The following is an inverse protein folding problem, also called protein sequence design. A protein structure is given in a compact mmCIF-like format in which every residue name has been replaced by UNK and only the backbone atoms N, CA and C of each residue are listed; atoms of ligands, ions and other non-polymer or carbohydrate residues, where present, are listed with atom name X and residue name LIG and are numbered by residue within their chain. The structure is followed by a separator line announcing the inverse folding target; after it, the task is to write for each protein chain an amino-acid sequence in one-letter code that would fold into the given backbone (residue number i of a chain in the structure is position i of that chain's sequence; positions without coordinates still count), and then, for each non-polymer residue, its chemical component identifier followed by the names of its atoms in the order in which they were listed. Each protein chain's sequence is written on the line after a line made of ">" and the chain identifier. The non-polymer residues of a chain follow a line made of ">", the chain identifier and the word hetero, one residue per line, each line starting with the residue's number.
data_IF_122494862350
#
_entry.id   IF_122494862350
#
_cell.length_a   1.000
_cell.length_b   1.000
_cell.length_c   1.000
_cell.angle_alpha   90.00
_cell.angle_beta   90.00
_cell.angle_gamma   90.00
#
_symmetry.space_group_name_H-M   'P 1'
#
loop_
_entity.id
_entity.type
_entity.pdbx_description
1 polymer ?
#
# COMPACT_ATOMS: atom_id res chain seq x y z
N UNK A 1 -14.55 -38.93 -13.68
CA UNK A 1 -14.56 -37.84 -12.35
C UNK A 1 -16.02 -36.76 -13.01
N UNK A 2 -16.59 -36.67 -11.98
CA UNK A 2 -17.74 -36.12 -12.33
C UNK A 2 -17.78 -34.81 -12.08
N UNK A 3 -17.13 -33.96 -12.86
CA UNK A 3 -16.83 -32.41 -13.09
C UNK A 3 -18.75 -31.71 -12.64
N UNK A 4 -18.82 -30.65 -11.70
CA UNK A 4 -20.10 -29.80 -11.25
C UNK A 4 -19.62 -28.83 -12.59
N UNK A 5 -21.10 -28.76 -13.06
CA UNK A 5 -20.89 -27.70 -14.61
C UNK A 5 -21.29 -26.26 -14.07
N UNK A 6 -21.57 -26.28 -12.95
CA UNK A 6 -21.57 -25.01 -12.26
C UNK A 6 -20.94 -24.89 -11.03
N UNK A 7 -20.12 -23.66 -11.00
CA UNK A 7 -19.81 -23.04 -9.63
C UNK A 7 -20.97 -21.81 -8.82
N UNK A 8 -20.63 -21.92 -7.13
CA UNK A 8 -21.45 -20.86 -6.58
C UNK A 8 -20.59 -20.29 -5.88
N UNK A 9 -20.19 -18.58 -6.23
CA UNK A 9 -20.34 -17.83 -5.46
C UNK A 9 -21.31 -17.42 -4.29
N UNK A 10 -20.22 -17.09 -3.24
CA UNK A 10 -20.99 -16.54 -2.26
C UNK A 10 -20.52 -15.25 -1.89
N UNK A 11 -21.08 -14.00 -1.62
CA UNK A 11 -20.31 -12.39 -1.57
C UNK A 11 -21.40 -11.75 -0.64
N UNK A 12 -21.14 -10.95 -0.02
CA UNK A 12 -21.68 -10.02 1.01
C UNK A 12 -21.46 -8.46 0.08
N UNK A 13 -23.06 -8.19 -0.03
CA UNK A 13 -22.86 -6.59 -0.79
C UNK A 13 -22.43 -5.62 0.38
N UNK A 14 -22.23 -4.51 0.59
CA UNK A 14 -21.96 -3.49 0.99
C UNK A 14 -22.46 -2.35 0.62
N UNK A 15 -22.88 -1.26 1.18
CA UNK A 15 -23.50 -0.32 0.35
C UNK A 15 -23.64 1.21 1.71
N UNK A 16 -23.11 1.98 1.17
CA UNK A 16 -22.88 3.39 1.76
C UNK A 16 -24.44 3.92 2.15
N UNK A 17 -24.54 3.98 3.49
CA UNK A 17 -25.82 4.60 4.61
C UNK A 17 -25.63 6.25 4.39
N UNK A 18 -24.99 6.90 4.11
CA UNK A 18 -24.91 8.26 3.85
C UNK A 18 -24.62 9.15 1.96
N UNK A 19 -25.27 7.70 1.63
CA UNK A 19 -25.74 7.96 -0.25
C UNK A 19 -26.88 7.57 -0.75
N UNK A 20 -26.97 7.08 0.53
CA UNK A 20 -28.74 6.06 0.17
C UNK A 20 -29.65 7.04 -0.36
N UNK A 21 -29.59 8.80 -0.85
CA UNK A 21 -29.87 9.13 -1.38
C UNK A 21 -30.23 9.80 -2.80
N UNK A 22 -30.92 9.45 -3.56
CA UNK A 22 -31.29 9.67 -4.69
C UNK A 22 -32.03 11.09 -4.42
N UNK A 23 -31.41 12.07 -5.27
CA UNK A 23 -32.32 13.42 -4.90
C UNK A 23 -34.29 13.26 -4.46
N UNK A 24 -34.49 12.57 -3.84
CA UNK A 24 -36.12 11.82 -3.31
C UNK A 24 -36.35 10.71 -2.86
N UNK A 25 -34.89 10.79 -1.99
CA UNK A 25 -35.36 9.79 -0.28
C UNK A 25 -35.84 8.40 -0.33
N UNK A 26 -35.13 7.85 -1.74
CA UNK A 26 -36.05 6.25 -1.87
C UNK A 26 -34.40 5.02 -1.66
N UNK A 27 -34.61 4.42 -0.66
CA UNK A 27 -33.58 3.70 -0.47
C UNK A 27 -33.02 2.39 -1.27
N UNK A 28 -31.70 1.68 -2.00
CA UNK A 28 -31.97 1.54 -2.86
C UNK A 28 -31.83 -0.31 -2.53
N UNK A 29 -33.18 -1.18 -2.71
CA UNK A 29 -33.41 -2.54 -2.38
C UNK A 29 -32.17 -3.00 -3.64
N UNK A 30 -31.33 -3.89 -2.43
CA UNK A 30 -30.41 -4.97 -3.58
C UNK A 30 -31.71 -5.74 -3.97
N UNK A 31 -31.76 -5.95 -5.38
CA UNK A 31 -32.30 -7.21 -6.03
C UNK A 31 -31.34 -7.87 -6.89
N UNK A 32 -31.82 -9.07 -7.08
CA UNK A 32 -31.36 -9.79 -8.49
C UNK A 32 -30.93 -8.67 -9.41
N UNK A 33 -31.97 -8.11 -10.21
CA UNK A 33 -32.27 -7.50 -10.69
C UNK A 33 -30.68 -6.41 -11.10
N UNK A 34 -31.05 -5.20 -10.07
CA UNK A 34 -29.65 -4.64 -9.45
C UNK A 34 -28.54 -5.27 -9.73
N UNK A 35 -27.64 -6.51 -8.87
CA UNK A 35 -27.08 -7.01 -8.88
C UNK A 35 -26.52 -7.70 -10.12
N UNK A 36 -27.32 -8.33 -11.06
CA UNK A 36 -26.97 -8.89 -12.38
C UNK A 36 -26.75 -8.26 -13.62
N UNK A 37 -27.71 -6.65 -12.90
CA UNK A 37 -27.05 -5.48 -14.35
C UNK A 37 -25.96 -4.93 -13.93
N UNK A 38 -24.91 -4.84 -12.27
CA UNK A 38 -24.03 -4.26 -12.24
C UNK A 38 -22.82 -5.19 -12.42
N UNK A 39 -22.94 -6.42 -12.10
CA UNK A 39 -22.22 -7.59 -12.92
C UNK A 39 -21.68 -7.55 -14.13
N UNK A 40 -23.12 -7.50 -14.88
CA UNK A 40 -23.12 -7.27 -16.63
C UNK A 40 -22.34 -6.02 -16.99
N UNK A 41 -22.30 -4.92 -16.63
CA UNK A 41 -21.89 -3.72 -16.59
C UNK A 41 -20.32 -3.87 -16.33
N UNK A 42 -19.72 -4.24 -15.14
CA UNK A 42 -18.67 -4.47 -14.90
C UNK A 42 -18.01 -6.00 -16.12
N UNK A 43 -18.27 -7.11 -16.11
CA UNK A 43 -18.15 -7.40 -17.47
C UNK A 43 -17.55 -6.79 -18.57
N UNK A 44 -18.85 -6.03 -19.32
CA UNK A 44 -18.49 -5.40 -20.27
C UNK A 44 -17.23 -3.96 -20.29
N UNK A 45 -17.03 -3.56 -19.24
CA UNK A 45 -16.48 -2.73 -18.74
C UNK A 45 -14.33 -3.12 -18.98
N UNK A 46 -14.60 -4.23 -17.99
CA UNK A 46 -13.35 -4.86 -17.92
C UNK A 46 -12.77 -6.27 -18.89
N UNK A 47 -13.70 -6.84 -19.67
CA UNK A 47 -13.74 -8.01 -20.79
C UNK A 47 -14.47 -7.09 -22.28
N UNK A 48 -14.86 -6.55 -22.26
CA UNK A 48 -15.67 -5.90 -23.87
C UNK A 48 -16.87 -6.62 -24.35
N UNK A 49 -17.39 -6.09 -25.48
CA UNK A 49 -18.78 -6.75 -25.93
C UNK A 49 -18.68 -8.55 -25.68
N UNK A 50 -17.23 -8.95 -26.29
CA UNK A 50 -17.23 -10.35 -26.56
C UNK A 50 -17.43 -11.61 -25.06
N UNK A 51 -16.45 -10.16 -23.92
CA UNK A 51 -16.59 -11.45 -22.59
C UNK A 51 -17.90 -11.11 -22.35
N UNK A 52 -19.14 -10.06 -22.35
CA UNK A 52 -20.23 -10.02 -21.90
C UNK A 52 -20.92 -10.98 -22.63
N UNK A 53 -20.36 -11.03 -24.16
CA UNK A 53 -21.33 -12.14 -24.94
C UNK A 53 -20.99 -13.82 -24.64
N UNK A 54 -20.16 -14.35 -24.04
CA UNK A 54 -19.49 -14.85 -23.75
C UNK A 54 -20.09 -15.58 -22.25
N UNK A 55 -20.32 -14.59 -21.50
CA UNK A 55 -21.14 -14.62 -19.84
C UNK A 55 -22.86 -14.59 -20.38
N UNK A 56 -23.35 -14.30 -21.41
CA UNK A 56 -24.75 -14.06 -21.47
C UNK A 56 -25.22 -15.11 -21.21
N UNK A 57 -25.77 -16.20 -19.68
CA UNK A 57 -26.55 -16.98 -19.46
C UNK A 57 -25.50 -17.65 -19.23
N UNK A 58 -24.06 -17.72 -18.96
CA UNK A 58 -22.99 -18.33 -18.46
C UNK A 58 -22.97 -18.25 -16.71
N UNK A 59 -23.73 -17.11 -16.59
CA UNK A 59 -24.12 -17.04 -14.84
C UNK A 59 -25.47 -16.09 -14.62
N UNK A 60 -26.04 -16.38 -13.39
CA UNK A 60 -27.17 -16.00 -12.80
C UNK A 60 -27.37 -15.58 -11.20
N UNK A 61 -27.20 -14.94 -10.45
CA UNK A 61 -28.07 -14.25 -9.37
C UNK A 61 -29.15 -15.03 -9.04
N UNK A 62 -28.63 -15.58 -8.25
CA UNK A 62 -29.60 -17.25 -7.47
C UNK A 62 -30.30 -16.72 -6.01
N UNK A 63 -29.41 -15.60 -5.64
CA UNK A 63 -30.17 -15.50 -4.13
C UNK A 63 -29.68 -13.84 -4.07
N UNK A 64 -30.33 -13.25 -3.18
CA UNK A 64 -30.46 -11.68 -3.21
C UNK A 64 -31.28 -11.77 -1.30
N UNK A 65 -30.07 -11.63 -0.49
CA UNK A 65 -31.27 -11.14 0.83
C UNK A 65 -30.68 -9.48 1.16
N UNK A 66 -31.38 -8.67 0.82
CA UNK A 66 -31.66 -7.07 1.12
C UNK A 66 -31.32 -6.49 2.24
N UNK A 67 -31.11 -7.53 3.65
CA UNK A 67 -31.00 -7.70 4.77
C UNK A 67 -29.58 -7.85 5.31
N UNK A 68 -29.16 -8.78 5.46
CA UNK A 68 -28.19 -9.50 5.45
C UNK A 68 -26.93 -9.15 4.30
N UNK A 69 -26.98 -8.50 3.13
CA UNK A 69 -26.88 -8.23 2.04
C UNK A 69 -26.10 -9.31 1.21
N UNK A 70 -25.94 -10.34 1.89
CA UNK A 70 -25.66 -12.03 1.34
C UNK A 70 -26.56 -12.11 -0.05
N UNK A 71 -25.43 -12.68 -0.78
CA UNK A 71 -25.93 -12.76 -2.44
C UNK A 71 -25.18 -14.05 -2.70
N UNK A 72 -26.12 -15.03 -3.61
CA UNK A 72 -25.45 -16.13 -4.10
C UNK A 72 -25.47 -16.10 -5.48
N UNK A 73 -24.45 -15.99 -6.31
CA UNK A 73 -24.17 -16.20 -7.74
C UNK A 73 -23.42 -17.47 -8.46
N UNK A 74 -24.89 -18.02 -8.68
CA UNK A 74 -24.05 -19.45 -9.91
C UNK A 74 -23.66 -18.90 -11.34
N UNK A 75 -22.01 -19.27 -11.48
CA UNK A 75 -21.34 -19.19 -12.85
C UNK A 75 -21.32 -21.02 -13.32
N UNK A 76 -21.33 -20.74 -14.60
CA UNK A 76 -20.66 -22.14 -15.27
C UNK A 76 -19.06 -22.05 -15.21
N UNK A 77 -18.14 -23.42 -15.21
CA UNK A 77 -17.12 -23.72 -14.70
C UNK A 77 -16.12 -22.81 -15.97
N UNK A 78 -16.68 -22.51 -17.35
CA UNK A 78 -15.90 -21.99 -18.34
C UNK A 78 -15.56 -20.70 -18.00
N UNK A 79 -16.51 -19.55 -17.55
CA UNK A 79 -16.85 -18.11 -17.47
C UNK A 79 -16.62 -18.37 -15.68
N UNK A 80 -16.69 -18.38 -14.80
CA UNK A 80 -16.26 -18.66 -13.37
C UNK A 80 -14.96 -17.54 -13.30
N UNK A 81 -14.17 -17.93 -13.49
CA UNK A 81 -12.85 -16.98 -13.43
C UNK A 81 -13.06 -15.20 -13.88
N UNK A 82 -13.63 -15.21 -14.94
CA UNK A 82 -14.37 -14.33 -15.79
C UNK A 82 -15.53 -12.99 -14.73
N UNK A 83 -16.58 -14.29 -14.47
CA UNK A 83 -17.54 -13.74 -13.95
C UNK A 83 -16.88 -13.53 -12.11
N UNK A 84 -15.71 -13.93 -11.54
CA UNK A 84 -15.65 -13.97 -10.36
C UNK A 84 -14.86 -12.63 -10.18
N UNK A 85 -13.98 -12.13 -11.33
CA UNK A 85 -12.90 -10.92 -11.59
C UNK A 85 -13.94 -9.88 -11.87
N UNK A 86 -15.19 -10.05 -12.48
CA UNK A 86 -15.98 -8.59 -12.53
C UNK A 86 -16.77 -8.91 -11.77
N UNK A 87 -17.28 -9.37 -10.50
CA UNK A 87 -18.10 -9.11 -9.45
C UNK A 87 -16.88 -8.50 -8.59
N UNK A 88 -16.08 -8.97 -8.58
CA UNK A 88 -14.64 -7.67 -7.76
C UNK A 88 -14.41 -7.04 -7.79
N UNK A 89 -14.81 -6.35 -9.41
CA UNK A 89 -14.43 -4.96 -9.99
C UNK A 89 -15.70 -4.19 -9.62
N UNK A 90 -17.10 -4.77 -9.59
CA UNK A 90 -17.99 -4.24 -9.56
C UNK A 90 -17.67 -2.52 -8.19
N UNK A 91 -18.45 -1.53 -8.73
CA UNK A 91 -18.26 -0.56 -8.26
C UNK A 91 -19.21 0.30 -7.98
N UNK A 92 -20.34 -0.35 -8.09
CA UNK A 92 -21.59 0.60 -8.00
C UNK A 92 -22.37 -0.68 -7.79
N UNK A 93 -23.78 -0.55 -7.73
CA UNK A 93 -24.77 -0.89 -7.95
C UNK A 93 -26.23 -0.08 -8.44
N UNK A 94 -26.66 0.32 -9.26
CA UNK A 94 -27.68 1.28 -9.44
C UNK A 94 -26.85 2.60 -9.49
N UNK A 95 -27.39 3.39 -8.60
CA UNK A 95 -26.96 4.93 -8.05
C UNK A 95 -26.14 4.35 -7.07
N UNK A 96 -26.05 3.46 -6.62
CA UNK A 96 -25.51 3.29 -5.15
C UNK A 96 -23.94 3.18 -5.62
N UNK A 97 -22.73 3.36 -5.22
CA UNK A 97 -21.41 3.07 -5.33
C UNK A 97 -21.42 1.86 -4.20
N UNK A 98 -20.78 0.66 -4.65
CA UNK A 98 -20.77 -0.66 -3.94
C UNK A 98 -19.84 0.40 -2.74
N UNK A 99 -20.18 -0.42 -1.59
CA UNK A 99 -19.06 -0.60 -0.54
C UNK A 99 -18.39 -1.93 -0.87
N UNK A 100 -17.05 -1.45 -1.05
CA UNK A 100 -15.94 -2.61 -0.54
C UNK A 100 -15.76 -2.76 0.63
N UNK A 101 -15.41 -4.09 1.65
CA UNK A 101 -15.72 -4.25 3.25
C UNK A 101 -14.93 -3.64 3.50
N UNK A 102 -15.09 -2.83 4.82
CA UNK A 102 -14.37 -2.06 5.48
C UNK A 102 -12.73 -2.17 5.40
N UNK A 103 -12.21 -1.58 4.83
CA UNK A 103 -10.58 -2.12 4.89
C UNK A 103 -9.95 -1.56 6.75
N UNK A 104 -9.70 -2.20 7.42
CA UNK A 104 -9.01 -1.88 8.94
C UNK A 104 -7.42 -1.82 8.28
N UNK A 105 -6.74 -0.99 8.29
CA UNK A 105 -4.94 -1.06 8.52
C UNK A 105 -4.85 -0.88 10.11
N UNK A 106 -3.42 -1.94 10.29
CA UNK A 106 -3.23 -2.47 11.56
C UNK A 106 -1.82 -1.56 11.24
N UNK A 107 -1.59 -0.11 12.48
CA UNK A 107 -0.52 0.37 12.21
C UNK A 107 0.75 -0.14 13.55
N UNK A 108 1.73 -0.02 13.94
CA UNK A 108 2.35 -0.20 14.72
C UNK A 108 3.43 0.92 14.62
N UNK A 109 3.56 1.44 15.56
CA UNK A 109 4.55 2.15 15.82
C UNK A 109 5.79 1.92 16.94
N UNK A 110 6.81 1.36 16.06
CA UNK A 110 8.32 0.95 16.81
C UNK A 110 9.34 2.03 17.09
N UNK A 111 8.90 3.24 16.80
CA UNK A 111 10.23 3.82 17.26
C UNK A 111 11.29 3.81 16.95
N UNK A 112 12.84 3.67 16.96
CA UNK A 112 13.89 3.33 16.36
C UNK A 112 14.30 1.81 16.27
N UNK A 113 14.37 1.24 15.08
CA UNK A 113 14.81 -0.20 14.98
C UNK A 113 15.82 -0.28 14.49
N UNK A 114 16.59 -1.25 15.01
CA UNK A 114 17.69 -1.89 14.07
C UNK A 114 17.03 -2.59 12.78
N UNK A 115 17.80 -1.94 11.59
CA UNK A 115 17.51 -2.10 10.39
C UNK A 115 17.15 -4.14 9.69
N UNK A 116 17.88 -4.51 10.28
CA UNK A 116 17.77 -6.13 10.28
C UNK A 116 16.87 -6.91 10.97
N UNK A 117 16.69 -6.45 12.47
CA UNK A 117 15.84 -6.78 13.07
C UNK A 117 14.00 -6.07 12.48
N UNK A 118 13.89 -5.38 12.16
CA UNK A 118 12.63 -4.66 11.09
C UNK A 118 12.65 -5.39 9.97
N UNK A 119 14.04 -5.90 8.90
CA UNK A 119 13.57 -6.58 7.78
C UNK A 119 13.34 -7.92 8.14
N UNK A 120 13.42 -8.74 9.04
CA UNK A 120 12.98 -10.23 10.06
C UNK A 120 11.75 -10.02 10.45
N UNK A 121 10.83 -8.92 11.12
CA UNK A 121 9.92 -8.52 11.46
C UNK A 121 8.76 -8.20 10.28
N UNK A 122 9.31 -7.59 9.08
CA UNK A 122 8.81 -7.68 7.83
C UNK A 122 8.39 -9.01 6.68
N UNK A 123 9.64 -9.98 7.29
CA UNK A 123 9.08 -11.55 6.40
C UNK A 123 8.19 -11.88 7.10
N UNK A 124 8.48 -11.96 8.40
CA UNK A 124 7.57 -12.41 9.23
C UNK A 124 5.89 -12.11 9.34
N UNK A 125 5.76 -11.18 8.70
CA UNK A 125 4.61 -10.19 9.06
C UNK A 125 4.21 -10.24 7.56
N UNK A 126 4.54 -11.07 6.48
CA UNK A 126 4.14 -10.99 5.17
C UNK A 126 3.72 -12.44 5.14
N UNK A 127 4.42 -13.53 5.78
CA UNK A 127 4.40 -14.62 5.94
C UNK A 127 2.93 -14.45 6.35
N UNK A 128 2.88 -14.08 7.43
CA UNK A 128 1.62 -14.03 8.21
C UNK A 128 0.56 -13.40 7.68
N UNK A 129 0.57 -12.55 6.78
CA UNK A 129 -0.55 -11.87 5.71
C UNK A 129 -0.63 -13.15 4.73
N UNK A 130 0.34 -13.57 4.00
CA UNK A 130 0.02 -14.38 3.18
C UNK A 130 -0.90 -15.34 3.60
N UNK A 131 -0.29 -16.12 4.84
CA UNK A 131 -1.28 -16.78 5.00
C UNK A 131 -2.93 -16.61 5.37
N UNK A 132 -3.01 -15.51 5.45
CA UNK A 132 -4.29 -14.65 5.84
C UNK A 132 -4.76 -14.49 7.55
N UNK A 133 -3.45 -14.65 8.20
CA UNK A 133 -3.73 -14.54 9.96
C UNK A 133 -4.05 -13.32 10.23
N UNK A 134 -3.18 -12.18 9.83
CA UNK A 134 -3.28 -10.63 10.00
C UNK A 134 -4.03 -10.12 8.97
N UNK A 135 -4.61 -8.78 9.65
CA UNK A 135 -4.93 -8.20 7.94
C UNK A 135 -3.76 -7.25 7.52
N UNK A 136 -4.02 -6.23 6.47
CA UNK A 136 -3.02 -5.27 6.10
C UNK A 136 -2.17 -4.44 7.22
N UNK A 137 -1.21 -4.55 7.12
CA UNK A 137 -0.42 -4.10 8.24
C UNK A 137 0.70 -3.13 7.79
N UNK A 138 0.91 -2.46 8.81
CA UNK A 138 2.30 -1.18 8.47
C UNK A 138 2.72 -0.58 9.81
N UNK A 139 4.16 -0.85 9.58
CA UNK A 139 5.32 -0.50 10.13
C UNK A 139 5.68 1.26 10.24
N UNK A 140 5.42 1.55 11.16
CA UNK A 140 6.25 2.75 11.25
C UNK A 140 6.79 3.10 12.15
N UNK A 141 8.26 4.01 11.91
CA UNK A 141 9.90 3.42 12.46
C UNK A 141 10.69 4.18 11.86
N UNK A 142 12.00 4.52 12.57
CA UNK A 142 12.91 5.20 12.02
C UNK A 142 13.96 4.28 12.27
N UNK A 143 15.09 4.50 11.63
CA UNK A 143 16.59 3.04 11.85
C UNK A 143 17.79 4.12 12.64
N UNK A 144 18.67 3.86 13.19
CA UNK A 144 20.16 4.29 12.86
C UNK A 144 20.18 4.55 12.21
N UNK A 145 21.49 5.19 11.72
CA UNK A 145 22.35 5.29 10.59
C UNK A 145 22.73 4.12 9.85
N UNK A 146 21.88 3.85 8.59
CA UNK A 146 21.93 2.57 7.68
C UNK A 146 22.42 3.13 6.24
N UNK A 147 22.83 2.32 5.44
CA UNK A 147 22.74 2.57 4.24
C UNK A 147 21.83 0.66 3.75
N UNK A 148 21.11 1.08 2.45
CA UNK A 148 21.18 -0.40 1.68
C UNK A 148 21.29 -0.18 0.87
N UNK A 149 21.86 -1.29 0.06
CA UNK A 149 21.92 -1.56 -1.30
C UNK A 149 20.84 -2.48 -1.95
N UNK A 150 20.00 -1.71 -2.78
CA UNK A 150 18.71 -2.62 -3.45
C UNK A 150 19.06 -3.39 -4.48
N UNK A 151 18.32 -4.18 -4.88
CA UNK A 151 18.37 -5.85 -6.27
C UNK A 151 19.44 -5.39 -7.30
N UNK A 152 19.53 -3.63 -7.46
CA UNK A 152 21.14 -3.23 -8.62
C UNK A 152 22.15 -3.67 -8.30
N UNK A 153 22.10 -3.60 -7.14
CA UNK A 153 23.31 -3.76 -6.72
C UNK A 153 24.42 -3.06 -7.10
N UNK A 154 24.66 -1.52 -7.37
CA UNK A 154 25.87 -0.73 -7.93
C UNK A 154 26.53 -0.29 -6.95
N UNK A 155 27.62 -1.20 -6.61
CA UNK A 155 28.23 -1.31 -5.06
C UNK A 155 29.18 0.52 -5.24
N UNK A 156 29.60 0.94 -6.41
CA UNK A 156 29.80 1.86 -6.65
C UNK A 156 29.35 3.07 -6.25
N UNK A 157 28.23 3.05 -6.05
CA UNK A 157 27.19 4.30 -5.10
C UNK A 157 27.60 4.81 -4.48
N UNK A 158 28.08 4.03 -3.36
CA UNK A 158 28.85 4.11 -2.24
C UNK A 158 30.15 4.68 -2.37
N UNK A 159 30.52 6.05 -1.93
CA UNK A 159 31.58 6.88 -2.24
C UNK A 159 32.64 6.94 -0.88
N UNK A 160 32.18 6.28 0.10
CA UNK A 160 32.89 5.78 1.77
C UNK A 160 33.44 3.91 1.59
N UNK A 161 34.58 3.98 1.90
CA UNK A 161 34.87 2.77 2.06
C UNK A 161 34.22 1.87 3.44
N UNK A 162 33.58 0.83 3.00
CA UNK A 162 32.98 0.14 4.29
C UNK A 162 33.33 0.26 5.53
N UNK A 163 35.05 -0.05 5.58
CA UNK A 163 35.46 0.26 7.07
C UNK A 163 35.37 1.67 7.37
N UNK A 164 34.98 2.76 6.95
CA UNK A 164 34.96 3.53 7.15
C UNK A 164 33.36 4.22 8.05
N UNK A 165 32.63 3.31 7.08
CA UNK A 165 30.87 3.43 7.83
C UNK A 165 30.64 3.59 9.21
N UNK A 166 31.53 2.44 9.85
CA UNK A 166 31.69 2.42 11.58
C UNK A 166 31.89 3.30 12.27
N UNK A 167 32.78 4.07 11.39
CA UNK A 167 33.35 5.61 12.45
C UNK A 167 32.64 6.86 12.16
N UNK A 168 31.63 6.53 10.96
CA UNK A 168 30.18 7.21 11.44
C UNK A 168 29.24 7.05 11.98
N UNK A 169 29.33 5.97 12.58
CA UNK A 169 27.47 5.06 13.38
C UNK A 169 27.33 4.24 12.52
N UNK A 170 27.46 4.52 11.08
CA UNK A 170 26.45 3.80 10.05
C UNK A 170 26.61 2.02 9.80
N UNK A 171 25.80 1.08 9.82
CA UNK A 171 25.64 0.00 8.93
C UNK A 171 25.47 -0.05 7.39
N UNK A 172 25.89 -1.16 6.53
CA UNK A 172 25.45 -1.30 5.38
C UNK A 172 24.90 -2.40 5.56
N UNK A 173 23.52 -2.89 4.51
CA UNK A 173 22.97 -4.07 4.49
C UNK A 173 22.14 -4.21 2.97
N UNK A 174 22.78 -5.20 2.62
CA UNK A 174 22.27 -5.63 1.24
C UNK A 174 20.66 -6.31 1.53
N UNK A 175 19.97 -5.70 0.13
CA UNK A 175 18.70 -5.92 0.62
C UNK A 175 17.97 -6.49 -0.89
N UNK A 176 16.45 -6.93 -0.99
CA UNK A 176 15.47 -7.28 -2.15
C UNK A 176 15.08 -6.29 -2.73
N UNK A 177 14.72 -4.85 -2.08
CA UNK A 177 14.03 -4.08 -2.16
C UNK A 177 14.34 -3.90 -3.98
N UNK A 178 13.11 -2.77 -4.62
CA UNK A 178 13.42 -2.34 -5.80
C UNK A 178 14.23 -0.91 -5.36
N UNK A 179 15.06 -0.28 -6.59
CA UNK A 179 16.49 0.81 -7.06
C UNK A 179 17.64 0.44 -6.42
N UNK A 180 18.68 1.23 -5.81
CA UNK A 180 19.63 1.14 -5.86
C UNK A 180 20.01 0.98 -4.48
N UNK A 181 21.10 2.15 -3.97
CA UNK A 181 21.91 2.59 -2.90
C UNK A 181 20.59 4.08 -2.17
N UNK A 182 20.44 3.94 -0.88
CA UNK A 182 19.90 4.82 0.01
C UNK A 182 20.29 4.65 1.17
N UNK A 183 20.32 5.57 1.90
CA UNK A 183 20.33 6.05 3.32
C UNK A 183 18.86 5.90 4.26
N UNK A 184 18.93 5.61 5.59
CA UNK A 184 18.28 5.60 6.85
C UNK A 184 18.60 5.95 8.00
N UNK A 185 17.95 6.97 8.85
CA UNK A 185 18.70 7.39 9.92
C UNK A 185 17.67 7.79 10.54
N UNK A 186 17.87 8.45 12.11
CA UNK A 186 17.00 9.49 12.71
C UNK A 186 16.37 10.63 11.87
N UNK A 187 15.14 10.94 12.38
CA UNK A 187 14.66 11.86 12.00
C UNK A 187 14.02 11.37 10.41
N UNK A 188 13.99 10.52 10.00
CA UNK A 188 13.59 9.92 8.34
C UNK A 188 12.23 9.44 9.44
N UNK A 189 11.07 9.29 8.71
CA UNK A 189 9.99 8.47 8.74
C UNK A 189 9.95 7.57 7.76
N UNK A 190 10.19 6.17 8.23
CA UNK A 190 10.08 5.21 7.39
C UNK A 190 8.90 4.29 7.78
N UNK A 191 7.96 3.94 6.64
CA UNK A 191 6.54 3.52 6.45
C UNK A 191 7.28 1.99 5.99
N UNK A 192 6.60 0.70 6.41
CA UNK A 192 6.59 -0.33 5.39
C UNK A 192 5.39 -0.87 5.22
N UNK A 193 4.31 -0.67 4.35
CA UNK A 193 3.02 -1.30 4.52
C UNK A 193 3.28 -2.55 3.99
N UNK A 194 2.50 -3.71 4.79
CA UNK A 194 3.00 -4.93 4.11
C UNK A 194 1.07 -5.39 3.78
N UNK A 195 0.97 -5.12 2.60
CA UNK A 195 -0.47 -5.20 1.91
C UNK A 195 -0.69 -6.36 1.11
N UNK A 196 -1.99 -6.45 1.08
CA UNK A 196 -1.85 -7.35 -0.20
C UNK A 196 -2.55 -6.57 -1.22
N UNK A 197 -1.67 -6.93 -2.26
CA UNK A 197 -2.09 -6.17 -3.40
C UNK A 197 -3.15 -6.57 -4.24
N UNK A 198 -3.36 -7.74 -4.03
CA UNK A 198 -4.33 -8.53 -4.84
C UNK A 198 -5.93 -8.08 -4.01
N UNK A 199 -6.21 -8.57 -2.82
CA UNK A 199 -7.04 -7.72 -2.20
C UNK A 199 -7.57 -6.09 -2.68
N UNK A 200 -6.74 -5.55 -3.41
CA UNK A 200 -7.11 -4.21 -3.61
C UNK A 200 -7.15 -3.67 -5.06
N UNK A 201 -6.85 -5.22 -5.91
CA UNK A 201 -6.60 -4.54 -7.28
C UNK A 201 -5.68 -4.07 -7.98
N UNK A 202 -4.42 -3.94 -7.17
CA UNK A 202 -3.37 -2.64 -7.53
C UNK A 202 -2.58 -3.28 -8.16
N UNK A 203 -1.98 -3.06 -9.30
CA UNK A 203 -0.26 -3.49 -9.92
C UNK A 203 0.38 -2.98 -8.99
N UNK A 204 2.01 -3.35 -9.51
CA UNK A 204 3.10 -2.73 -8.63
C UNK A 204 2.86 -1.26 -9.15
N UNK A 205 2.59 -0.69 -10.58
CA UNK A 205 2.59 0.67 -10.53
C UNK A 205 1.99 1.75 -9.70
N UNK A 206 0.96 1.24 -9.83
CA UNK A 206 -0.36 2.06 -8.95
C UNK A 206 0.19 1.88 -7.70
N UNK A 207 0.56 1.06 -7.08
CA UNK A 207 1.14 0.78 -5.33
C UNK A 207 2.21 1.87 -5.33
N UNK A 208 3.17 2.15 -6.21
CA UNK A 208 4.18 3.24 -5.98
C UNK A 208 3.47 4.35 -6.29
N UNK A 209 2.78 4.63 -7.20
CA UNK A 209 2.53 5.91 -7.57
C UNK A 209 1.38 6.35 -6.24
N UNK A 210 0.66 5.53 -5.42
CA UNK A 210 -0.34 5.59 -4.45
C UNK A 210 0.22 6.57 -3.02
N UNK A 211 1.89 5.69 -3.36
CA UNK A 211 2.77 5.93 -2.06
C UNK A 211 3.45 7.35 -2.07
N UNK A 212 3.54 7.30 -3.56
CA UNK A 212 3.89 8.80 -4.21
C UNK A 212 3.09 10.09 -4.01
N UNK A 213 1.91 9.79 -4.08
CA UNK A 213 0.54 10.69 -3.71
C UNK A 213 0.49 10.99 -2.33
N UNK A 214 0.64 9.68 -1.28
CA UNK A 214 0.42 9.84 0.04
C UNK A 214 1.45 10.81 0.85
N UNK A 215 2.78 11.00 0.03
CA UNK A 215 3.88 11.86 0.42
C UNK A 215 3.69 13.14 -0.05
N UNK A 216 2.87 13.06 -0.98
CA UNK A 216 2.98 14.79 -1.66
C UNK A 216 1.30 15.15 -0.93
N UNK A 217 0.63 14.59 -0.66
CA UNK A 217 -0.09 15.05 0.36
C UNK A 217 0.14 15.30 1.78
N UNK A 218 0.66 14.67 2.47
CA UNK A 218 1.58 14.78 3.51
C UNK A 218 2.75 16.02 3.66
N UNK A 219 2.99 16.23 2.13
CA UNK A 219 4.10 17.37 2.18
C UNK A 219 3.18 18.53 1.93
N UNK A 220 2.19 18.68 1.50
CA UNK A 220 1.29 19.64 1.11
C UNK A 220 0.72 20.38 2.43
N UNK A 221 0.27 19.25 3.75
CA UNK A 221 -0.01 20.06 4.95
C UNK A 221 1.27 20.77 5.71
N UNK A 222 2.24 21.03 5.13
CA UNK A 222 2.95 21.94 5.51
C UNK A 222 3.61 23.22 4.63
N UNK A 223 2.75 23.00 3.89
CA UNK A 223 2.97 23.87 2.61
C UNK A 223 3.73 23.66 1.04
N UNK A 224 4.55 22.72 1.48
CA UNK A 224 5.46 22.20 1.07
C UNK A 224 5.07 21.56 -0.40
N UNK A 225 5.46 22.42 -1.90
CA UNK A 225 5.07 22.02 -3.27
C UNK A 225 5.96 20.88 -3.44
N UNK A 226 5.55 19.59 -3.27
CA UNK A 226 6.18 18.44 -3.70
C UNK A 226 5.44 17.78 -5.00
N UNK A 227 6.57 16.57 -5.56
CA UNK A 227 5.80 16.12 -6.76
C UNK A 227 6.20 15.11 -7.19
N UNK A 228 5.45 13.99 -7.55
CA UNK A 228 6.29 12.83 -8.05
C UNK A 228 7.79 13.06 -9.04
N UNK A 229 8.38 11.75 -9.19
CA UNK A 229 9.62 11.87 -10.04
C UNK A 229 9.19 11.81 -11.47
N UNK A 230 10.43 12.16 -12.43
CA UNK A 230 9.75 12.05 -13.60
C UNK A 230 10.58 10.48 -13.89
N UNK A 231 10.10 10.07 -15.06
CA UNK A 231 10.70 7.90 -15.61
C UNK A 231 12.11 8.18 -14.79
N UNK A 232 12.10 7.09 -14.33
CA UNK A 232 13.41 6.43 -13.63
C UNK A 232 13.69 7.71 -12.55
N UNK A 233 12.84 8.05 -11.49
CA UNK A 233 13.19 9.06 -10.65
C UNK A 233 12.38 8.50 -9.40
N UNK A 234 12.00 7.39 -9.15
CA UNK A 234 11.06 6.89 -7.74
C UNK A 234 11.02 7.55 -7.12
N UNK A 235 9.91 8.15 -6.20
CA UNK A 235 10.21 8.66 -5.51
C UNK A 235 9.47 10.51 -5.31
N UNK A 236 9.41 11.25 -4.06
CA UNK A 236 8.65 12.65 -4.04
C UNK A 236 9.80 13.73 -4.24
N UNK A 237 9.75 14.63 -4.61
CA UNK A 237 10.59 15.41 -5.19
C UNK A 237 10.24 17.29 -4.75
N UNK A 238 10.39 18.03 -4.15
CA UNK A 238 10.53 19.73 -4.25
C UNK A 238 11.90 20.09 -5.20
N UNK A 239 11.22 20.40 -6.01
CA UNK A 239 11.79 20.90 -7.47
C UNK A 239 12.95 19.78 -8.12
N UNK A 240 13.93 19.87 -8.05
CA UNK A 240 15.16 18.75 -8.48
C UNK A 240 15.51 18.23 -7.22
N UNK A 241 15.04 18.28 -5.89
CA UNK A 241 15.87 17.81 -4.60
C UNK A 241 14.58 16.98 -3.78
N UNK A 242 15.16 15.83 -3.76
CA UNK A 242 14.75 14.46 -3.50
C UNK A 242 14.16 14.54 -1.59
N UNK A 243 12.54 14.60 -1.44
CA UNK A 243 12.18 14.80 0.17
C UNK A 243 11.95 13.12 0.56
N UNK A 244 11.60 12.65 -0.50
CA UNK A 244 11.30 11.29 -0.12
C UNK A 244 11.00 9.83 -1.23
N UNK A 245 12.12 8.90 -0.57
CA UNK A 245 12.09 7.41 -1.51
C UNK A 245 11.64 6.51 -1.65
N UNK A 246 11.61 5.83 -2.24
CA UNK A 246 10.35 4.39 -2.77
C UNK A 246 11.17 3.24 -2.99
N UNK A 247 10.95 2.33 -2.20
CA UNK A 247 12.11 1.03 -2.40
C UNK A 247 11.00 -0.13 -1.79
N UNK A 248 10.61 -0.51 -3.07
CA UNK A 248 9.37 -1.48 -2.51
C UNK A 248 9.93 -3.21 -2.90
N UNK A 249 9.35 -4.45 -2.51
CA UNK A 249 9.10 -5.50 -2.56
C UNK A 249 7.73 -6.07 -2.66
N UNK A 250 7.74 -7.11 -3.58
CA UNK A 250 6.33 -7.10 -3.78
C UNK A 250 6.67 -9.08 -4.69
N UNK A 251 5.98 -9.85 -3.29
CA UNK A 251 6.31 -11.41 -3.35
C UNK A 251 4.73 -11.80 -3.47
N UNK A 252 4.77 -12.81 -4.28
CA UNK A 252 3.18 -13.60 -4.12
C UNK A 252 1.68 -12.44 -3.75
N UNK A 253 1.92 -11.35 -4.74
CA UNK A 253 1.23 -10.65 -4.34
C UNK A 253 1.16 -9.72 -3.05
N UNK A 254 2.06 -9.88 -2.17
CA UNK A 254 2.17 -9.20 -0.84
C UNK A 254 3.67 -8.43 -1.03
N UNK A 255 3.23 -7.01 -0.39
CA UNK A 255 4.44 -5.90 -0.49
C UNK A 255 5.22 -6.26 1.12
N UNK A 256 6.07 -5.36 0.84
CA UNK A 256 7.61 -5.27 2.25
C UNK A 256 8.54 -4.25 1.74
N UNK A 257 9.00 -3.85 2.61
CA UNK A 257 9.65 -2.25 2.65
C UNK A 257 8.62 -1.35 2.20
N UNK A 258 8.98 -0.30 1.77
CA UNK A 258 7.79 1.14 1.51
C UNK A 258 8.56 2.18 1.04
N UNK A 259 8.60 3.30 1.76
CA UNK A 259 8.54 4.58 1.71
C UNK A 259 9.91 5.15 3.03
N UNK A 260 10.67 6.13 2.57
CA UNK A 260 11.38 6.64 3.42
C UNK A 260 11.11 8.44 3.64
N UNK A 261 10.44 8.86 4.50
CA UNK A 261 9.97 10.53 3.84
C UNK A 261 11.01 11.06 4.88
N UNK A 262 12.00 12.33 4.16
CA UNK A 262 13.08 13.56 5.08
C UNK A 262 12.09 14.06 5.77
N UNK A 263 12.15 14.07 7.51
CA UNK A 263 11.64 15.22 8.11
C UNK A 263 12.71 16.14 8.57
N UNK A 264 13.64 15.90 8.95
CA UNK A 264 14.90 16.14 9.59
C UNK A 264 16.15 15.72 9.68
N UNK A 265 16.60 14.71 9.07
CA UNK A 265 17.73 13.63 9.10
C UNK A 265 19.01 14.11 8.66
N UNK A 266 20.00 13.96 9.48
CA UNK A 266 21.58 14.46 8.72
C UNK A 266 21.63 14.31 7.06
N UNK A 267 21.48 15.27 6.48
CA UNK A 267 21.72 15.16 5.22
C UNK A 267 23.31 14.92 4.58
N UNK A 268 23.88 15.12 5.47
CA UNK A 268 25.65 14.73 4.98
C UNK A 268 25.45 13.23 4.98
N UNK A 269 25.19 12.45 5.42
CA UNK A 269 24.75 10.93 5.29
C UNK A 269 24.44 10.75 3.90
N UNK A 270 23.69 11.50 2.76
CA UNK A 270 23.67 11.54 1.43
C UNK A 270 24.54 11.73 0.66
N UNK A 271 25.81 12.88 1.15
CA UNK A 271 26.81 13.11 0.87
C UNK A 271 27.71 11.98 0.01
N UNK A 272 27.42 10.72 1.04
CA UNK A 272 28.21 9.50 0.77
C UNK A 272 27.72 8.71 -0.01
N UNK A 273 27.23 8.66 -0.86
CA UNK A 273 26.10 8.50 -1.91
C UNK A 273 25.82 8.69 -2.75
N UNK A 274 25.74 8.05 -4.11
CA UNK A 274 25.21 8.60 -5.51
C UNK A 274 23.81 7.70 -5.27
N UNK A 275 22.69 8.63 -4.91
CA UNK A 275 21.13 7.82 -5.15
C UNK A 275 20.83 7.35 -6.21
N UNK A 276 20.14 7.31 -6.92
CA UNK A 276 19.76 6.41 -8.11
C UNK A 276 20.91 6.45 -9.15
N UNK A 277 22.21 6.55 -9.42
CA UNK A 277 23.08 6.18 -10.14
C UNK A 277 22.81 8.00 -11.40
N UNK A 278 22.43 9.48 -10.36
CA UNK A 278 22.19 10.39 -11.26
C UNK A 278 23.04 11.80 -10.08
N UNK A 279 24.17 12.08 -10.73
CA UNK A 279 24.44 12.60 -9.70
C UNK A 279 24.32 14.31 -9.40
N UNK A 280 23.43 14.57 -10.29
CA UNK A 280 23.11 16.09 -10.25
C UNK A 280 21.23 16.42 -9.52
N UNK A 281 21.15 15.31 -8.54
CA UNK A 281 20.21 15.57 -7.61
C UNK A 281 20.59 15.48 -6.49
N UNK A 282 19.95 16.75 -5.39
CA UNK A 282 20.23 16.67 -4.22
C UNK A 282 19.24 16.08 -3.45
N UNK A 283 19.68 15.76 -2.02
CA UNK A 283 18.29 15.73 -1.72
C UNK A 283 17.86 16.52 -0.22
N UNK A 284 16.70 16.79 0.17
CA UNK A 284 15.88 17.41 1.18
C UNK A 284 15.44 16.92 2.16
N UNK A 285 15.06 17.84 2.89
CA UNK A 285 13.69 17.60 4.10
C UNK A 285 12.40 18.50 4.16
N UNK A 286 11.81 17.95 5.03
CA UNK A 286 10.44 18.72 5.30
C UNK A 286 11.09 19.99 5.82
N UNK A 287 11.62 19.89 7.31
CA UNK A 287 12.07 21.05 7.49
C UNK A 287 13.18 21.87 7.22
N UNK A 288 14.05 21.81 5.92
CA UNK A 288 14.03 22.63 4.88
C UNK A 288 13.22 23.50 4.30
N UNK A 289 12.09 22.46 3.70
CA UNK A 289 10.97 22.94 2.54
C UNK A 289 10.54 23.67 3.29
N UNK A 290 10.16 23.55 4.55
CA UNK A 290 8.69 24.61 5.58
C UNK A 290 9.15 25.44 5.68
N UNK A 291 8.50 26.88 6.24
CA UNK A 291 8.58 27.92 6.82
C UNK A 291 7.61 27.65 8.17
N UNK A 292 7.15 26.41 8.33
CA UNK A 292 6.12 26.14 9.51
C UNK A 292 6.94 25.30 10.47
N UNK A 293 6.65 25.59 11.93
CA UNK A 293 7.10 25.17 12.72
C UNK A 293 6.65 23.61 13.20
N UNK A 294 7.38 22.78 13.07
CA UNK A 294 7.45 21.70 12.89
C UNK A 294 6.71 20.74 14.21
N UNK A 295 5.86 19.93 14.31
CA UNK A 295 5.21 19.67 15.41
C UNK A 295 6.07 17.87 16.00
N UNK A 296 5.66 17.32 16.90
CA UNK A 296 6.38 16.37 17.23
C UNK A 296 6.50 15.32 16.05
N UNK A 297 7.58 14.36 16.59
CA UNK A 297 7.64 13.40 15.27
C UNK A 297 6.94 12.53 15.52
N UNK A 298 6.53 12.28 16.60
CA UNK A 298 5.14 11.26 16.22
C UNK A 298 4.05 11.71 15.60
N UNK A 299 3.29 13.12 15.88
CA UNK A 299 2.23 13.38 14.96
C UNK A 299 2.75 13.64 13.91
N UNK A 300 4.23 13.39 13.63
CA UNK A 300 4.56 14.03 11.60
C UNK A 300 4.41 12.60 10.94
N UNK A 301 4.47 11.35 11.95
CA UNK A 301 4.53 9.73 11.98
C UNK A 301 2.64 9.74 11.76
N UNK A 302 2.35 10.15 12.56
CA UNK A 302 0.49 9.91 12.38
C UNK A 302 -0.21 10.59 11.49
N UNK A 303 0.34 11.54 10.98
CA UNK A 303 -0.26 12.05 10.00
C UNK A 303 0.54 11.89 8.63
N UNK A 304 1.34 11.68 8.05
CA UNK A 304 2.03 10.76 7.27
C UNK A 304 1.07 9.46 6.70
N UNK A 305 1.11 8.55 8.25
CA UNK A 305 0.40 7.60 8.10
C UNK A 305 -0.82 7.42 7.65
N UNK A 306 -2.02 8.90 8.42
CA UNK A 306 -3.06 9.04 7.76
C UNK A 306 -3.28 9.45 6.69
N UNK A 307 -2.47 9.95 5.97
CA UNK A 307 -2.44 10.61 4.21
C UNK A 307 -2.41 8.99 3.63
N UNK A 308 -1.61 7.94 4.14
CA UNK A 308 -1.27 7.14 3.51
C UNK A 308 -2.73 6.23 3.38
N UNK A 309 -3.13 5.92 4.68
CA UNK A 309 -4.12 5.21 4.80
C UNK A 309 -5.32 5.63 3.90
N UNK A 310 -5.40 6.84 3.91
CA UNK A 310 -6.52 7.62 2.93
C UNK A 310 -6.70 7.06 1.45
N UNK A 311 -4.58 7.72 0.98
CA UNK A 311 -4.54 7.36 -0.30
C UNK A 311 -4.54 5.61 -1.18
N UNK A 312 -4.70 4.65 0.26
CA UNK A 312 -5.16 3.31 -0.15
C UNK A 312 -6.40 3.26 0.45
N UNK A 313 -7.69 4.20 1.14
CA UNK A 313 -8.76 4.64 1.03
C UNK A 313 -8.83 2.89 2.27
N UNK A 314 -8.22 3.07 3.27
CA UNK A 314 -8.54 2.47 4.45
C UNK A 314 -9.61 3.03 5.05
N UNK A 315 -10.96 2.82 5.95
CA UNK A 315 -12.05 2.94 6.38
C UNK A 315 -11.73 3.20 8.03
N UNK A 316 -10.64 2.24 8.59
CA UNK A 316 -9.78 2.54 10.10
C UNK A 316 -8.75 2.10 9.90
N UNK A 317 -8.01 2.82 11.05
CA UNK A 317 -7.03 2.57 11.53
C UNK A 317 -6.94 2.64 12.77
N UNK A 318 -5.96 1.23 13.35
CA UNK A 318 -6.14 0.40 14.39
C UNK A 318 -4.55 0.61 14.81
N UNK A 319 -4.16 1.44 15.72
CA UNK A 319 -2.73 1.77 16.37
C UNK A 319 -2.66 0.80 17.44
N UNK A 320 -1.29 0.00 17.20
CA UNK A 320 -0.90 -1.03 18.02
C UNK A 320 0.48 -0.35 18.80
N UNK A 321 0.54 -0.23 20.08
CA UNK A 321 1.92 0.22 21.08
C UNK A 321 3.04 -0.48 21.39
N UNK A 322 2.33 -2.24 21.28
CA UNK A 322 3.29 -2.85 22.07
C UNK A 322 4.30 -4.13 21.20
N UNK A 323 5.39 -3.62 20.60
CA UNK A 323 6.03 -4.61 19.59
C UNK A 323 6.87 -5.96 20.41
N UNK A 324 6.71 -5.88 21.85
CA UNK A 324 7.25 -7.50 22.40
C UNK A 324 6.43 -8.46 22.31
N UNK A 325 5.64 -8.58 21.75
CA UNK A 325 3.95 -9.33 21.21
C UNK A 325 5.08 -10.02 19.54
N UNK A 326 5.39 -8.83 19.10
CA UNK A 326 6.23 -9.70 17.98
C UNK A 326 7.78 -9.55 17.52
N UNK A 327 8.33 -9.01 18.50
CA UNK A 327 10.03 -9.29 18.93
C UNK A 327 10.34 -10.00 19.94
N UNK A 328 9.79 -10.39 20.97
CA UNK A 328 10.04 -11.67 21.82
C UNK A 328 9.99 -13.34 22.02
N UNK A 329 8.82 -13.47 20.71
CA UNK A 329 8.79 -14.99 19.82
C UNK A 329 10.25 -14.97 19.57
N UNK A 330 11.49 -14.36 19.89
CA UNK A 330 13.00 -14.97 19.39
C UNK A 330 13.98 -14.86 20.56
N UNK A 331 13.46 -15.12 22.01
CA UNK A 331 14.51 -15.13 23.18
C UNK A 331 14.20 -16.46 23.02
N UNK A 332 13.58 -17.44 22.86
CA UNK A 332 14.17 -18.65 22.89
C UNK A 332 14.11 -19.31 21.47
N UNK A 333 15.38 -20.02 21.20
CA UNK A 333 15.87 -21.18 20.43
C UNK A 333 17.25 -20.68 19.73
#
# INVERSE_FOLDING_TARGET
>A
MVGFKNRYMLMEVFLDPDKDLLGEGTPIILTQFNLSKAIKDSILVNFGECGLGSSLGSFQVKYVNPITKLCIVRSSREEHRQVWSAITLVKSIGNCPEMRSPRTLEVWKLGTVNYLKSLKLQEKLVSERKAHHIPDTLLSLQHPPTYTLGKRRTDHNLLIPESELTKIGAELHYTQRGGDITFHGPHQAILYPIISLRSIGFGARNYVETLERSMIEFASIYGVKARAGNKCETGVWVGDRKIGAIGVRISSGITSHGLAFNIDPDLKYFEHIVPCGIADKEVTSLRRETDTLLPSEEVIHEQLVSCLAKAFSYDDVVWKEDPSVILDTQAEE
#
